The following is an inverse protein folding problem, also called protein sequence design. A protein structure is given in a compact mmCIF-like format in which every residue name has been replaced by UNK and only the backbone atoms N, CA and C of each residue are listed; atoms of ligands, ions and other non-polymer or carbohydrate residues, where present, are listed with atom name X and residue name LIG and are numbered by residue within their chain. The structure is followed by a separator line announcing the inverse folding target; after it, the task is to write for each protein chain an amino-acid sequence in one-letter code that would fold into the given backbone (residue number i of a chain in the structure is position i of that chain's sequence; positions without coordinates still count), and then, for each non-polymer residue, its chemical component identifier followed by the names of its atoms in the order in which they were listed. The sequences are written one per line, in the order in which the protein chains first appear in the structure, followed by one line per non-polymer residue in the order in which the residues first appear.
data_IF_163084847304
#
_entry.id   IF_163084847304
#
_cell.length_a   1.000
_cell.length_b   1.000
_cell.length_c   1.000
_cell.angle_alpha   90.00
_cell.angle_beta   90.00
_cell.angle_gamma   90.00
#
_symmetry.space_group_name_H-M   'P 1'
#
loop_
_entity.id
_entity.type
_entity.pdbx_description
1 polymer ?
#
# COMPACT_ATOMS: atom_id res chain seq x y z
N UNK A 1 16.91 -49.36 11.67
CA UNK A 1 16.51 -49.99 10.55
C UNK A 1 16.27 -48.73 9.52
N UNK A 2 16.61 -49.05 8.03
CA UNK A 2 16.67 -48.19 6.98
C UNK A 2 15.10 -48.38 6.31
N UNK A 3 14.62 -47.09 5.87
CA UNK A 3 13.33 -46.76 5.27
C UNK A 3 13.50 -46.06 3.73
N UNK A 4 13.19 -46.84 3.33
CA UNK A 4 13.07 -46.62 1.64
C UNK A 4 11.58 -46.24 1.04
N UNK A 5 11.20 -44.78 0.59
CA UNK A 5 9.96 -44.70 0.34
C UNK A 5 10.40 -43.74 -1.60
N UNK A 6 10.27 -45.63 -2.31
CA UNK A 6 10.42 -44.77 -3.70
C UNK A 6 9.39 -44.57 -4.67
N UNK A 7 9.33 -44.37 -5.85
CA UNK A 7 8.06 -43.96 -6.31
C UNK A 7 8.23 -44.55 -8.04
N UNK A 8 6.80 -44.52 -8.94
CA UNK A 8 7.37 -44.87 -10.43
C UNK A 8 8.06 -44.20 -11.54
N UNK A 9 8.68 -44.79 -12.42
CA UNK A 9 9.49 -44.27 -13.13
C UNK A 9 11.42 -44.24 -12.65
N UNK A 10 11.62 -44.39 -13.72
CA UNK A 10 13.41 -44.54 -13.39
C UNK A 10 13.71 -46.10 -12.52
N UNK A 11 14.80 -46.17 -12.69
CA UNK A 11 15.20 -47.27 -11.87
C UNK A 11 16.34 -47.60 -10.60
N UNK A 12 16.39 -46.22 -9.90
CA UNK A 12 17.18 -46.01 -8.64
C UNK A 12 17.30 -47.33 -7.58
N UNK A 13 15.81 -47.72 -7.56
CA UNK A 13 15.43 -48.60 -6.64
C UNK A 13 15.84 -50.40 -6.70
N UNK A 14 16.06 -50.39 -8.16
CA UNK A 14 16.83 -51.61 -8.53
C UNK A 14 18.09 -51.11 -7.98
N UNK A 15 18.82 -50.31 -8.04
CA UNK A 15 20.11 -50.45 -7.26
C UNK A 15 20.53 -51.00 -5.46
N UNK A 16 18.70 -50.97 -5.03
CA UNK A 16 18.86 -50.97 -3.57
C UNK A 16 18.71 -52.76 -3.85
N UNK A 17 17.62 -53.46 -4.44
CA UNK A 17 17.43 -54.63 -5.16
C UNK A 17 19.01 -55.59 -5.48
N UNK A 18 19.78 -55.04 -6.05
CA UNK A 18 20.91 -55.35 -5.95
C UNK A 18 21.98 -55.28 -4.76
N UNK A 19 21.95 -54.57 -4.02
CA UNK A 19 22.68 -54.18 -2.74
C UNK A 19 22.51 -55.04 -1.92
N UNK A 20 21.21 -55.34 -1.58
CA UNK A 20 20.38 -56.60 -1.10
C UNK A 20 20.91 -58.26 -1.33
N UNK A 21 20.76 -57.94 -2.69
CA UNK A 21 21.27 -59.37 -3.31
C UNK A 21 23.28 -59.37 -2.97
N UNK A 22 23.44 -58.41 -3.17
CA UNK A 22 25.07 -58.27 -2.87
C UNK A 22 25.42 -58.57 -1.24
N UNK A 23 24.36 -58.53 -1.14
CA UNK A 23 24.66 -58.47 0.78
C UNK A 23 25.19 -57.16 1.38
N UNK A 24 25.52 -55.82 0.89
CA UNK A 24 26.00 -54.47 1.37
C UNK A 24 24.91 -54.31 2.40
N UNK A 25 23.67 -54.33 1.95
CA UNK A 25 22.63 -53.61 3.12
C UNK A 25 22.50 -54.94 3.93
N UNK A 26 22.87 -55.19 5.30
CA UNK A 26 22.42 -55.85 6.01
C UNK A 26 21.73 -55.99 6.99
N UNK A 27 21.32 -54.57 7.37
CA UNK A 27 20.27 -54.27 8.39
C UNK A 27 18.70 -54.67 7.24
N UNK A 28 17.74 -54.77 8.30
CA UNK A 28 16.09 -54.74 8.11
C UNK A 28 15.60 -53.81 6.87
N UNK A 29 15.57 -54.09 5.74
CA UNK A 29 15.43 -52.69 4.83
C UNK A 29 13.42 -53.14 4.78
N UNK A 30 12.81 -51.34 5.10
CA UNK A 30 11.17 -51.52 4.54
C UNK A 30 11.48 -50.83 3.83
N UNK A 31 10.55 -51.26 2.46
CA UNK A 31 10.34 -50.54 0.96
C UNK A 31 9.42 -50.42 0.76
N UNK A 32 9.31 -49.51 0.06
CA UNK A 32 7.62 -49.66 -0.54
C UNK A 32 7.58 -48.39 -2.01
N UNK A 33 7.23 -48.26 -2.81
CA UNK A 33 7.07 -47.59 -3.87
C UNK A 33 6.22 -47.50 -4.75
N UNK A 34 5.74 -45.57 -4.49
CA UNK A 34 4.17 -45.14 -4.74
C UNK A 34 3.99 -45.72 -6.38
N UNK A 35 2.61 -45.22 -6.29
CA UNK A 35 2.58 -44.84 -7.74
C UNK A 35 1.68 -46.04 -8.62
N UNK A 36 1.35 -47.62 -7.64
CA UNK A 36 0.52 -48.56 -7.94
C UNK A 36 -0.59 -48.24 -8.75
N UNK A 37 -0.85 -47.00 -8.56
CA UNK A 37 -2.40 -46.63 -9.40
C UNK A 37 -2.34 -46.71 -10.79
N UNK A 38 -1.02 -46.24 -10.88
CA UNK A 38 -0.72 -46.07 -12.73
C UNK A 38 -1.82 -47.69 -13.39
N UNK A 39 -1.46 -48.40 -12.56
CA UNK A 39 -1.71 -50.00 -13.98
C UNK A 39 -3.19 -49.52 -14.57
N UNK A 40 -3.71 -48.88 -13.54
CA UNK A 40 -5.51 -48.62 -14.13
C UNK A 40 -5.89 -47.37 -14.69
N UNK A 41 -5.28 -46.72 -15.16
CA UNK A 41 -4.70 -45.66 -16.32
C UNK A 41 -4.78 -46.21 -17.71
N UNK A 42 -5.52 -45.97 -18.73
CA UNK A 42 -5.72 -46.35 -19.88
C UNK A 42 -4.18 -45.96 -20.92
N UNK A 43 -3.47 -45.07 -19.87
CA UNK A 43 -2.03 -44.64 -20.68
C UNK A 43 -0.87 -44.53 -19.79
N UNK A 44 0.08 -43.66 -20.13
CA UNK A 44 1.19 -43.21 -19.30
C UNK A 44 0.86 -41.88 -19.07
N UNK A 45 0.55 -41.67 -17.76
CA UNK A 45 0.17 -40.25 -16.38
C UNK A 45 1.70 -39.88 -15.95
N UNK A 46 1.86 -38.70 -16.79
CA UNK A 46 3.07 -38.33 -15.66
C UNK A 46 2.42 -37.38 -14.25
N UNK A 47 2.65 -37.54 -13.24
CA UNK A 47 2.23 -37.53 -11.77
C UNK A 47 3.26 -35.95 -11.49
N UNK A 48 3.11 -35.64 -10.49
CA UNK A 48 3.44 -34.30 -10.26
C UNK A 48 5.08 -34.32 -9.78
N UNK A 49 5.70 -34.89 -9.23
CA UNK A 49 7.20 -35.52 -9.82
C UNK A 49 7.55 -35.19 -11.02
N UNK A 50 8.40 -34.49 -11.57
CA UNK A 50 9.15 -34.64 -13.11
C UNK A 50 9.77 -35.71 -13.38
N UNK A 51 10.19 -36.63 -12.43
CA UNK A 51 10.61 -38.17 -13.23
C UNK A 51 9.50 -39.46 -12.64
N UNK A 52 7.97 -38.80 -11.85
CA UNK A 52 7.44 -39.90 -11.74
C UNK A 52 6.49 -40.14 -13.13
N UNK A 53 7.02 -40.66 -13.81
CA UNK A 53 6.11 -40.99 -15.81
C UNK A 53 6.58 -42.49 -15.29
N UNK A 54 6.04 -44.08 -15.90
CA UNK A 54 6.57 -45.26 -16.39
C UNK A 54 6.36 -45.70 -17.56
N UNK A 55 7.21 -45.34 -18.46
CA UNK A 55 7.27 -45.92 -19.72
C UNK A 55 7.61 -47.48 -20.03
N UNK A 56 8.28 -47.72 -19.49
CA UNK A 56 8.64 -49.28 -19.10
C UNK A 56 7.81 -50.00 -17.86
N UNK A 57 7.40 -51.36 -18.17
CA UNK A 57 7.09 -52.18 -16.90
C UNK A 57 7.64 -52.41 -15.82
N UNK A 58 9.14 -51.97 -15.97
CA UNK A 58 10.21 -52.14 -15.06
C UNK A 58 10.05 -51.06 -14.28
N UNK A 59 9.74 -49.82 -14.91
CA UNK A 59 9.59 -48.22 -14.04
C UNK A 59 8.42 -48.33 -13.28
N UNK A 60 7.73 -49.41 -13.16
CA UNK A 60 6.16 -49.24 -12.46
C UNK A 60 6.42 -49.70 -11.39
N UNK A 61 5.17 -48.72 -10.40
CA UNK A 61 5.37 -49.46 -8.72
C UNK A 61 5.27 -50.64 -8.61
N UNK A 62 4.35 -51.35 -9.10
CA UNK A 62 4.26 -52.79 -8.71
C UNK A 62 5.56 -53.36 -8.76
N UNK A 63 6.06 -53.64 -10.24
CA UNK A 63 7.06 -54.21 -10.57
C UNK A 63 8.40 -54.01 -9.45
N UNK A 64 8.82 -52.19 -9.19
CA UNK A 64 9.86 -52.57 -7.98
C UNK A 64 9.83 -53.22 -6.94
N UNK A 65 8.30 -52.83 -6.24
CA UNK A 65 7.95 -53.59 -5.35
C UNK A 65 7.75 -55.13 -4.92
N UNK A 66 7.69 -55.73 -6.04
CA UNK A 66 7.58 -56.97 -6.24
C UNK A 66 9.27 -57.32 -6.24
N UNK A 67 10.31 -56.63 -6.86
CA UNK A 67 11.39 -56.64 -7.05
C UNK A 67 12.19 -56.64 -5.81
N UNK A 68 12.11 -55.49 -5.04
CA UNK A 68 12.62 -55.25 -3.18
C UNK A 68 11.90 -56.56 -2.30
N UNK A 69 10.72 -57.00 -2.53
CA UNK A 69 10.23 -57.91 -1.74
C UNK A 69 11.18 -58.95 -1.78
N UNK A 70 11.46 -59.19 -3.59
CA UNK A 70 12.11 -60.55 -4.04
C UNK A 70 13.62 -60.51 -3.39
N UNK A 71 14.56 -59.47 -3.27
CA UNK A 71 15.42 -59.38 -2.60
C UNK A 71 15.99 -59.37 -1.33
N UNK A 72 14.34 -59.62 -0.55
CA UNK A 72 14.43 -59.50 1.08
C UNK A 72 13.90 -58.20 2.05
N UNK A 73 13.46 -57.18 1.24
CA UNK A 73 13.11 -56.48 2.03
C UNK A 73 11.78 -56.30 1.64
N UNK A 74 11.55 -56.06 3.49
CA UNK A 74 10.48 -56.17 3.85
C UNK A 74 9.00 -54.75 3.47
N UNK A 75 8.24 -55.89 1.83
CA UNK A 75 7.80 -54.22 1.31
C UNK A 75 6.41 -54.64 1.86
N UNK A 76 4.94 -53.74 2.19
CA UNK A 76 3.80 -53.83 2.70
C UNK A 76 3.08 -54.15 1.17
N UNK A 77 1.80 -54.80 1.47
CA UNK A 77 0.56 -55.03 0.37
C UNK A 77 0.13 -53.64 -0.34
N UNK A 78 0.18 -52.28 0.79
CA UNK A 78 -0.38 -51.13 0.42
C UNK A 78 0.41 -50.13 1.23
N UNK A 79 0.61 -48.89 0.94
CA UNK A 79 1.05 -47.44 1.67
C UNK A 79 0.11 -47.58 3.07
N UNK A 80 -1.06 -47.92 3.06
CA UNK A 80 -1.70 -47.54 4.82
C UNK A 80 -1.13 -48.82 5.34
N UNK A 81 -0.83 -49.88 4.63
CA UNK A 81 -0.25 -51.08 5.89
C UNK A 81 1.56 -50.39 6.21
N UNK A 82 2.56 -49.57 6.18
CA UNK A 82 3.72 -49.08 6.02
C UNK A 82 3.70 -48.59 7.62
N UNK A 83 2.75 -48.20 8.07
CA UNK A 83 3.19 -47.99 10.12
C UNK A 83 3.42 -48.88 10.89
N UNK A 84 2.87 -49.78 10.41
CA UNK A 84 2.38 -51.42 11.33
C UNK A 84 3.68 -51.46 11.02
N UNK A 85 3.70 -52.53 9.54
CA UNK A 85 5.26 -52.60 9.18
C UNK A 85 6.74 -52.08 9.65
N UNK A 86 6.56 -50.69 9.87
CA UNK A 86 7.24 -50.22 11.04
C UNK A 86 7.15 -50.16 12.15
N UNK A 87 5.97 -50.46 12.30
CA UNK A 87 6.18 -50.41 14.45
C UNK A 87 6.76 -51.81 14.44
N UNK A 88 6.26 -52.80 13.88
CA UNK A 88 6.39 -54.22 13.95
C UNK A 88 8.00 -54.95 13.81
N UNK A 89 8.55 -53.59 12.78
CA UNK A 89 10.14 -54.47 13.04
C UNK A 89 10.41 -53.40 13.85
N UNK A 90 10.53 -52.55 14.63
CA UNK A 90 10.82 -51.64 15.56
C UNK A 90 10.72 -52.49 16.90
N UNK A 91 9.68 -52.77 17.25
CA UNK A 91 9.52 -54.14 18.12
C UNK A 91 9.91 -55.17 18.40
N UNK A 92 10.67 -55.96 16.94
CA UNK A 92 10.68 -57.33 17.20
C UNK A 92 12.37 -56.69 17.05
N UNK A 93 13.03 -55.72 17.15
CA UNK A 93 14.28 -55.09 17.11
C UNK A 93 14.95 -54.49 18.53
N UNK A 94 13.92 -54.06 19.04
CA UNK A 94 13.35 -53.76 20.42
C UNK A 94 13.70 -54.61 21.44
N UNK A 95 12.76 -56.15 20.91
CA UNK A 95 12.90 -57.17 21.71
C UNK A 95 14.44 -57.96 21.63
N UNK A 96 14.48 -57.42 20.16
CA UNK A 96 16.22 -58.31 20.23
C UNK A 96 17.41 -57.70 20.96
N UNK A 97 17.00 -56.70 21.53
CA UNK A 97 17.87 -55.86 22.42
C UNK A 97 18.97 -54.95 21.32
N UNK A 98 18.88 -54.74 20.40
CA UNK A 98 19.16 -53.82 18.96
C UNK A 98 19.05 -52.50 18.51
N UNK A 99 18.05 -52.53 19.91
CA UNK A 99 17.71 -50.77 19.82
C UNK A 99 17.10 -50.57 21.04
N UNK A 100 17.37 -49.67 21.76
CA UNK A 100 17.09 -49.31 23.35
C UNK A 100 16.25 -47.74 23.37
N UNK A 101 15.27 -47.25 24.19
CA UNK A 101 14.96 -46.66 24.81
C UNK A 101 15.98 -45.30 24.73
N UNK A 102 15.03 -44.37 24.17
CA UNK A 102 15.67 -43.16 23.98
C UNK A 102 15.01 -42.09 25.09
N UNK A 103 15.72 -41.42 26.50
CA UNK A 103 15.03 -40.49 26.79
C UNK A 103 14.75 -39.31 26.43
N UNK A 104 13.31 -38.51 26.35
CA UNK A 104 13.03 -37.55 25.39
C UNK A 104 13.46 -36.16 26.31
N UNK A 105 14.70 -35.38 25.41
CA UNK A 105 15.10 -34.53 26.27
C UNK A 105 13.70 -32.95 26.57
N UNK A 106 14.06 -32.30 27.60
CA UNK A 106 13.06 -31.46 27.49
C UNK A 106 13.47 -30.06 26.56
N UNK A 107 12.50 -30.07 26.04
CA UNK A 107 12.78 -29.04 24.46
C UNK A 107 12.01 -27.44 25.05
N UNK A 108 13.41 -26.60 24.68
CA UNK A 108 13.08 -25.43 25.33
C UNK A 108 11.87 -24.30 24.32
N UNK A 109 10.77 -23.91 25.03
CA UNK A 109 10.07 -22.91 24.55
C UNK A 109 11.01 -21.87 23.56
N UNK A 110 10.02 -21.79 22.75
CA UNK A 110 10.22 -20.74 21.61
C UNK A 110 9.30 -19.75 21.52
N UNK A 111 9.53 -18.52 21.99
CA UNK A 111 8.59 -17.62 21.64
C UNK A 111 7.86 -17.16 20.09
N UNK A 112 6.27 -17.59 20.51
CA UNK A 112 5.53 -17.50 18.78
C UNK A 112 5.72 -15.90 18.42
N UNK A 113 5.67 -16.12 16.90
CA UNK A 113 5.69 -14.94 16.06
C UNK A 113 5.00 -14.00 16.27
N UNK A 114 5.12 -12.84 16.27
CA UNK A 114 4.16 -11.42 16.92
C UNK A 114 3.00 -12.04 15.44
N UNK A 115 3.37 -12.07 14.46
CA UNK A 115 2.07 -12.14 13.53
C UNK A 115 1.38 -13.03 13.26
N UNK A 116 1.64 -14.14 13.74
CA UNK A 116 1.09 -15.45 14.19
C UNK A 116 0.23 -15.25 15.54
N UNK A 117 0.61 -14.32 16.56
CA UNK A 117 -0.25 -14.19 17.77
C UNK A 117 -0.99 -12.98 17.53
N UNK A 118 -1.19 -11.77 16.69
CA UNK A 118 -2.05 -10.61 16.38
C UNK A 118 -2.83 -11.53 15.21
N UNK A 119 -2.45 -12.58 14.34
CA UNK A 119 -3.59 -13.34 13.43
C UNK A 119 -4.73 -14.25 14.15
N UNK A 120 -4.26 -14.86 15.50
CA UNK A 120 -4.78 -15.74 16.47
C UNK A 120 -5.62 -14.91 17.17
N UNK A 121 -5.73 -13.62 17.10
CA UNK A 121 -5.98 -12.79 18.30
C UNK A 121 -5.46 -12.75 19.39
N UNK A 122 -4.33 -13.81 20.28
CA UNK A 122 -3.77 -13.75 21.03
C UNK A 122 -3.30 -12.54 22.18
N UNK A 123 -2.93 -11.08 21.26
CA UNK A 123 -2.39 -9.99 21.39
C UNK A 123 -2.98 -8.85 20.18
N UNK A 124 -2.59 -7.33 21.23
CA UNK A 124 -3.14 -6.54 20.51
C UNK A 124 -2.05 -5.22 20.44
N UNK A 125 -1.88 -5.05 19.00
CA UNK A 125 -1.02 -3.61 19.35
C UNK A 125 -1.96 -2.33 18.84
N UNK A 126 -1.39 -1.21 19.85
CA UNK A 126 -2.36 0.27 19.72
C UNK A 126 -1.54 0.53 18.17
N UNK A 127 -2.33 1.46 17.50
CA UNK A 127 -1.59 1.77 16.03
C UNK A 127 -1.27 3.59 16.71
N UNK A 128 -0.12 3.74 15.97
CA UNK A 128 0.88 5.34 16.87
C UNK A 128 0.53 6.40 15.52
N UNK A 129 -0.52 5.78 14.63
CA UNK A 129 -0.99 6.78 13.26
C UNK A 129 -2.21 6.86 12.97
N UNK A 130 -3.20 7.60 12.93
CA UNK A 130 -4.08 7.50 12.40
C UNK A 130 -4.66 8.49 11.29
N UNK A 131 -4.71 7.48 9.56
CA UNK A 131 -5.33 8.28 8.40
C UNK A 131 -6.90 8.50 8.49
N UNK A 132 -7.12 9.40 8.02
CA UNK A 132 -8.72 9.56 7.89
C UNK A 132 -8.83 9.68 6.03
N UNK A 133 -7.83 10.54 5.45
CA UNK A 133 -8.43 10.80 4.15
C UNK A 133 -8.13 9.87 2.59
N UNK A 134 -7.33 8.92 3.29
CA UNK A 134 -7.01 7.73 2.20
C UNK A 134 -6.60 6.41 2.86
N UNK A 135 -6.82 5.24 1.97
CA UNK A 135 -6.46 3.80 2.85
C UNK A 135 -6.24 2.91 1.60
N UNK A 136 -4.94 2.58 1.16
CA UNK A 136 -4.09 1.39 0.16
C UNK A 136 -4.04 0.19 0.61
N UNK A 137 -4.89 0.07 1.55
CA UNK A 137 -4.59 -1.94 2.19
C UNK A 137 -5.73 -2.86 1.34
N UNK A 138 -6.60 -1.83 1.38
CA UNK A 138 -8.08 -2.92 0.33
C UNK A 138 -7.63 -3.64 -1.00
N UNK A 139 -8.50 -3.61 -1.13
CA UNK A 139 -7.87 -4.21 -2.99
C UNK A 139 -7.78 -3.05 -3.75
N UNK A 140 -8.37 -1.67 -3.59
CA UNK A 140 -8.07 -0.42 -4.44
C UNK A 140 -7.67 0.44 -3.54
N UNK A 141 -7.31 1.45 -3.70
CA UNK A 141 -6.66 2.23 -2.49
C UNK A 141 -8.50 3.16 -3.07
N UNK A 142 -8.56 4.41 -2.08
CA UNK A 142 -9.37 4.95 -1.92
C UNK A 142 -9.32 6.51 -1.45
N UNK A 143 -9.85 7.48 -1.81
CA UNK A 143 -9.89 9.01 -1.44
C UNK A 143 -10.86 9.47 -0.60
N UNK A 144 -10.92 9.05 0.97
CA UNK A 144 -12.03 9.31 2.19
C UNK A 144 -13.02 8.59 1.60
N UNK A 145 -12.69 7.01 1.47
CA UNK A 145 -13.82 5.64 0.97
C UNK A 145 -14.01 5.68 -0.23
N UNK A 146 -13.44 6.68 -1.16
CA UNK A 146 -13.92 6.36 -3.07
C UNK A 146 -13.08 6.27 -3.48
N UNK A 147 -13.12 4.71 -3.94
CA UNK A 147 -11.96 4.07 -4.49
C UNK A 147 -11.85 4.86 -5.74
N UNK A 148 -10.95 4.67 -6.55
CA UNK A 148 -9.86 5.73 -7.42
C UNK A 148 -10.68 5.23 -8.58
N UNK A 149 -10.72 4.19 -9.32
CA UNK A 149 -11.96 3.51 -10.11
C UNK A 149 -13.50 4.64 -10.49
N UNK A 150 -13.87 4.67 -9.31
CA UNK A 150 -15.13 5.83 -8.81
C UNK A 150 -14.81 7.20 -9.30
N UNK A 151 -13.46 7.78 -9.29
CA UNK A 151 -12.82 9.06 -9.31
C UNK A 151 -12.53 9.25 -10.62
N UNK A 152 -12.14 8.00 -11.39
CA UNK A 152 -12.02 8.41 -12.63
C UNK A 152 -13.16 8.12 -13.22
N UNK A 153 -13.74 7.21 -13.42
CA UNK A 153 -15.40 6.56 -13.75
C UNK A 153 -16.22 8.13 -13.96
N UNK A 154 -16.42 8.59 -12.88
CA UNK A 154 -17.36 9.98 -13.00
C UNK A 154 -16.48 11.57 -12.98
N UNK A 155 -15.16 11.02 -13.66
CA UNK A 155 -14.30 12.46 -13.89
C UNK A 155 -14.41 13.49 -13.22
N UNK A 156 -14.05 12.85 -12.08
CA UNK A 156 -13.82 13.86 -10.85
C UNK A 156 -12.33 14.88 -11.38
N UNK A 157 -12.60 16.16 -11.32
CA UNK A 157 -11.57 16.90 -11.16
C UNK A 157 -10.66 16.97 -10.35
N UNK A 158 -9.25 17.53 -10.39
CA UNK A 158 -8.26 18.04 -9.51
C UNK A 158 -8.35 17.99 -8.62
N UNK A 159 -9.79 19.26 -8.53
CA UNK A 159 -10.19 20.03 -7.26
C UNK A 159 -11.43 19.41 -6.68
N UNK A 160 -11.96 18.60 -7.38
CA UNK A 160 -12.77 17.19 -6.37
C UNK A 160 -11.87 15.97 -5.34
N UNK A 161 -10.92 15.97 -6.10
CA UNK A 161 -9.80 15.71 -5.06
C UNK A 161 -9.19 16.10 -4.30
N UNK A 162 -9.01 17.05 -4.47
CA UNK A 162 -8.30 18.56 -3.34
C UNK A 162 -9.74 18.40 -2.49
N UNK A 163 -10.77 18.29 -2.66
CA UNK A 163 -12.22 18.83 -1.59
C UNK A 163 -11.96 17.39 -1.53
N UNK A 164 -11.88 16.11 -1.45
CA UNK A 164 -12.05 15.04 -0.75
C UNK A 164 -10.63 15.07 0.13
N UNK A 165 -9.18 15.08 -0.28
CA UNK A 165 -8.02 14.65 0.58
C UNK A 165 -8.23 16.24 1.69
N UNK A 166 -8.39 16.87 1.13
CA UNK A 166 -8.30 18.23 2.43
C UNK A 166 -9.45 18.56 3.44
N UNK A 167 -10.37 17.77 2.90
CA UNK A 167 -11.98 18.57 3.12
C UNK A 167 -12.90 17.36 3.46
N UNK A 168 -12.45 16.02 3.23
CA UNK A 168 -13.43 15.02 3.70
C UNK A 168 -14.68 14.95 2.92
N UNK A 169 -14.88 16.08 1.79
CA UNK A 169 -16.31 16.30 1.42
C UNK A 169 -15.80 16.27 -0.75
N UNK A 170 -16.74 15.39 -1.42
CA UNK A 170 -17.24 16.47 -2.75
C UNK A 170 -17.69 17.42 -2.66
N UNK A 171 -17.34 18.39 -3.13
CA UNK A 171 -17.71 20.15 -3.18
C UNK A 171 -18.64 20.13 -4.47
N UNK A 172 -20.10 21.33 -4.35
CA UNK A 172 -20.64 21.71 -5.36
C UNK A 172 -19.94 21.62 -6.28
N UNK A 173 -20.29 21.48 -7.67
CA UNK A 173 -19.31 21.84 -9.03
C UNK A 173 -19.05 23.37 -9.42
N UNK A 174 -19.61 23.67 -8.63
CA UNK A 174 -19.03 25.58 -8.97
C UNK A 174 -18.39 26.17 -7.65
N UNK A 175 -17.86 24.55 -6.97
CA UNK A 175 -17.12 25.31 -5.83
C UNK A 175 -15.52 24.54 -6.28
N UNK A 176 -15.60 23.69 -6.98
CA UNK A 176 -14.49 22.41 -7.46
C UNK A 176 -14.23 23.87 -8.30
N UNK A 177 -15.18 24.41 -9.60
CA UNK A 177 -14.49 24.55 -10.64
C UNK A 177 -14.21 26.18 -10.11
N UNK A 178 -14.39 26.52 -9.07
CA UNK A 178 -13.92 28.02 -8.59
C UNK A 178 -12.18 27.80 -8.12
N UNK A 179 -12.05 26.25 -7.14
CA UNK A 179 -10.83 26.00 -6.91
C UNK A 179 -9.72 25.69 -7.45
N UNK A 180 -10.42 25.54 -9.18
CA UNK A 180 -9.80 25.17 -10.28
C UNK A 180 -8.91 26.37 -10.71
N UNK A 181 -10.16 27.07 -11.00
CA UNK A 181 -9.72 28.70 -11.21
C UNK A 181 -8.59 29.00 -10.34
N UNK A 182 -8.98 29.36 -9.28
CA UNK A 182 -7.49 29.39 -8.09
C UNK A 182 -6.42 29.34 -8.70
N UNK A 183 -6.10 27.69 -8.75
CA UNK A 183 -5.34 27.30 -8.94
C UNK A 183 -4.47 27.99 -10.54
N UNK A 184 -5.43 28.25 -11.30
CA UNK A 184 -4.62 28.83 -13.08
C UNK A 184 -4.22 29.98 -12.52
N UNK A 185 -5.15 30.52 -12.08
CA UNK A 185 -4.87 32.43 -11.45
C UNK A 185 -3.36 32.36 -10.93
N UNK A 186 -3.05 31.53 -9.99
CA UNK A 186 -1.74 31.40 -8.63
C UNK A 186 -0.68 30.80 -9.73
N UNK A 187 -1.01 30.14 -10.63
CA UNK A 187 0.02 29.10 -11.19
C UNK A 187 1.54 29.98 -11.30
N UNK A 188 2.12 30.92 -11.49
CA UNK A 188 3.00 31.56 -11.87
C UNK A 188 2.34 33.52 -11.75
N UNK A 189 3.43 34.33 -11.61
CA UNK A 189 3.72 35.58 -10.69
C UNK A 189 5.07 36.35 -11.70
N UNK A 190 5.92 35.12 -12.41
CA UNK A 190 6.87 35.59 -12.78
C UNK A 190 8.04 35.41 -12.09
N UNK A 191 9.61 35.51 -12.61
CA UNK A 191 10.75 35.31 -11.98
C UNK A 191 11.29 35.75 -11.00
N UNK A 192 10.46 37.50 -10.64
CA UNK A 192 11.25 38.20 -9.68
C UNK A 192 10.36 38.08 -8.04
N UNK A 193 9.41 37.31 -7.66
CA UNK A 193 8.99 37.08 -6.91
C UNK A 193 9.56 36.13 -5.71
N UNK A 194 9.84 36.25 -4.90
CA UNK A 194 11.00 35.11 -3.83
C UNK A 194 10.71 33.46 -4.04
N UNK A 195 9.92 33.59 -4.51
CA UNK A 195 9.90 31.68 -4.01
C UNK A 195 10.16 31.35 -5.88
N UNK A 196 10.01 31.94 -6.72
CA UNK A 196 10.65 31.88 -8.21
C UNK A 196 12.35 32.05 -8.27
N UNK A 197 12.43 33.32 -7.68
CA UNK A 197 13.77 33.56 -7.51
C UNK A 197 14.80 32.63 -6.96
N UNK A 198 14.26 32.21 -5.50
CA UNK A 198 15.06 31.38 -5.07
C UNK A 198 15.13 29.93 -5.98
N UNK A 199 13.91 29.19 -5.97
CA UNK A 199 14.06 28.32 -7.00
C UNK A 199 14.99 28.27 -8.33
N UNK A 200 14.78 29.83 -8.89
CA UNK A 200 16.16 29.51 -10.01
C UNK A 200 17.15 29.87 -9.98
N UNK A 201 17.65 30.76 -8.57
CA UNK A 201 19.15 30.36 -8.00
C UNK A 201 19.60 28.94 -7.95
N UNK A 202 18.55 28.38 -7.36
CA UNK A 202 18.84 26.64 -6.54
C UNK A 202 19.43 25.71 -8.33
N UNK A 203 18.30 26.27 -8.82
CA UNK A 203 18.55 25.33 -10.06
C UNK A 203 19.87 25.93 -11.28
N UNK A 204 20.50 27.19 -11.04
CA UNK A 204 21.42 27.54 -11.74
C UNK A 204 22.40 27.29 -10.73
N UNK A 205 22.31 26.67 -9.64
CA UNK A 205 23.46 25.76 -8.94
C UNK A 205 23.35 24.75 -8.74
N UNK A 206 22.41 23.79 -10.17
CA UNK A 206 23.31 22.69 -10.26
C UNK A 206 22.59 21.45 -9.70
N UNK A 207 21.50 22.73 -8.59
CA UNK A 207 20.77 21.61 -7.95
C UNK A 207 19.22 21.09 -8.71
N UNK A 208 19.20 19.62 -7.65
CA UNK A 208 17.77 18.78 -9.11
C UNK A 208 16.41 19.99 -8.56
N UNK A 209 15.57 19.00 -9.53
CA UNK A 209 14.18 19.44 -9.35
C UNK A 209 13.74 20.09 -8.01
N UNK A 210 13.80 18.96 -7.11
CA UNK A 210 12.79 18.94 -5.65
C UNK A 210 13.55 20.00 -5.34
N UNK A 211 15.02 20.08 -5.18
CA UNK A 211 15.74 21.03 -4.17
C UNK A 211 15.66 22.00 -4.70
N UNK A 212 15.57 22.16 -5.86
CA UNK A 212 14.77 24.03 -6.45
C UNK A 212 13.45 24.43 -5.98
N UNK A 213 12.51 22.96 -6.17
CA UNK A 213 11.05 23.33 -5.83
C UNK A 213 11.29 24.21 -4.41
N UNK A 214 11.79 23.48 -3.02
CA UNK A 214 11.80 23.00 -1.89
C UNK A 214 12.36 24.65 -1.42
N UNK A 215 13.66 25.23 -1.95
CA UNK A 215 13.96 26.71 -1.53
C UNK A 215 13.07 27.90 -2.39
N UNK A 216 12.24 27.24 -2.95
CA UNK A 216 10.92 28.20 -3.42
C UNK A 216 9.90 28.15 -2.58
N UNK A 217 9.32 27.22 -2.44
CA UNK A 217 8.44 26.79 -1.58
C UNK A 217 8.54 27.47 0.43
N UNK A 218 10.22 27.05 0.30
CA UNK A 218 9.95 27.95 1.72
C UNK A 218 10.29 29.31 1.94
N UNK A 219 9.92 29.89 0.84
CA UNK A 219 9.88 31.08 1.22
C UNK A 219 8.51 32.00 1.30
N UNK A 220 7.32 30.52 0.71
CA UNK A 220 5.99 30.81 1.12
C UNK A 220 5.40 31.28 2.54
N UNK A 221 4.65 32.33 2.98
CA UNK A 221 5.06 32.87 4.78
C UNK A 221 4.51 33.87 4.41
N UNK A 222 4.19 34.93 5.88
CA UNK A 222 3.73 35.93 6.28
C UNK A 222 3.87 37.03 5.18
N UNK A 223 4.87 37.02 4.51
CA UNK A 223 5.78 38.45 3.27
C UNK A 223 5.45 37.89 1.93
N UNK A 224 5.06 36.76 1.79
CA UNK A 224 5.00 36.38 0.59
C UNK A 224 3.98 35.18 0.28
N UNK A 225 3.21 34.69 -0.73
CA UNK A 225 1.75 33.93 -0.44
C UNK A 225 1.02 34.39 0.53
N UNK A 226 1.24 34.40 1.85
CA UNK A 226 0.33 34.81 3.35
C UNK A 226 -0.77 35.94 3.21
N UNK A 227 -0.52 36.71 2.03
CA UNK A 227 -1.75 37.63 2.33
C UNK A 227 -3.17 36.88 1.59
N UNK A 228 -3.46 36.03 1.11
CA UNK A 228 -4.33 35.29 1.01
C UNK A 228 -5.11 34.86 2.32
N UNK A 229 -4.08 34.24 3.43
CA UNK A 229 -4.89 33.78 4.84
C UNK A 229 -5.20 34.79 5.31
N UNK A 230 -4.44 36.08 5.44
CA UNK A 230 -4.43 37.40 6.25
C UNK A 230 -5.75 37.67 5.70
N UNK A 231 -5.89 38.33 4.36
CA UNK A 231 -7.22 38.89 4.07
C UNK A 231 -8.62 37.81 4.47
N UNK A 232 -8.31 36.48 4.34
CA UNK A 232 -9.61 36.02 4.67
C UNK A 232 -9.73 35.76 6.77
N UNK A 233 -8.79 35.88 6.87
CA UNK A 233 -8.82 35.99 8.48
C UNK A 233 -9.50 37.17 8.73
N UNK A 234 -9.09 38.53 8.60
CA UNK A 234 -9.37 39.85 8.81
C UNK A 234 -10.49 39.93 8.37
N UNK A 235 -10.95 40.18 6.90
CA UNK A 235 -12.64 40.06 6.49
C UNK A 235 -13.50 39.18 7.08
N UNK A 236 -12.82 37.84 7.70
CA UNK A 236 -14.23 37.20 8.34
C UNK A 236 -14.48 37.46 9.81
N UNK A 237 -13.16 38.35 10.36
CA UNK A 237 -13.24 38.54 11.78
C UNK A 237 -14.36 39.93 11.54
N UNK A 238 -13.58 40.14 11.02
CA UNK A 238 -14.77 42.28 11.33
C UNK A 238 -16.10 41.99 10.94
N UNK A 239 -16.55 41.23 9.76
CA UNK A 239 -17.68 41.01 9.02
C UNK A 239 -18.31 40.35 10.48
N UNK A 240 -17.92 39.01 11.18
CA UNK A 240 -18.74 38.83 12.22
C UNK A 240 -18.93 38.74 13.97
N UNK A 241 -17.94 40.39 13.92
CA UNK A 241 -18.09 41.42 14.70
C UNK A 241 -19.12 42.28 14.52
N UNK A 242 -19.33 42.13 13.30
CA UNK A 242 -20.32 43.55 12.63
C UNK A 242 -20.19 44.86 12.72
N UNK A 243 -18.55 44.71 12.63
CA UNK A 243 -17.61 46.12 12.32
C UNK A 243 -18.35 45.87 10.56
N UNK A 244 -18.96 48.32 10.98
CA UNK A 244 -19.15 48.66 9.77
C UNK A 244 -17.71 48.84 8.83
N UNK A 245 -17.60 48.75 7.45
CA UNK A 245 -16.17 49.41 6.65
C UNK A 245 -15.24 49.94 7.41
N UNK A 246 -15.76 51.50 7.41
CA UNK A 246 -14.84 52.17 8.24
C UNK A 246 -14.28 51.86 9.27
N UNK A 247 -15.01 51.31 10.18
CA UNK A 247 -14.89 50.66 11.48
C UNK A 247 -13.21 49.65 11.16
N UNK A 248 -13.84 48.60 10.40
CA UNK A 248 -12.81 47.80 9.96
C UNK A 248 -11.27 48.21 9.56
N UNK A 249 -11.48 49.61 8.34
CA UNK A 249 -10.30 49.97 8.19
C UNK A 249 -9.69 51.04 9.20
N UNK A 250 -10.32 51.54 9.81
CA UNK A 250 -9.55 52.06 11.63
C UNK A 250 -9.44 51.04 12.24
N UNK A 251 -9.72 50.26 12.58
CA UNK A 251 -9.37 49.42 13.44
C UNK A 251 -7.95 48.61 12.86
N UNK A 252 -7.98 48.37 11.27
CA UNK A 252 -6.63 47.74 10.39
C UNK A 252 -5.66 49.01 11.25
N UNK A 253 -5.94 49.59 11.10
CA UNK A 253 -4.64 51.23 11.39
C UNK A 253 -4.54 51.33 12.57
N UNK A 254 -5.81 51.70 14.08
CA UNK A 254 -5.14 52.05 14.83
C UNK A 254 -4.71 50.94 15.53
N UNK A 255 -5.25 49.57 15.87
CA UNK A 255 -5.14 48.54 16.52
C UNK A 255 -4.03 47.73 15.96
N UNK A 256 -4.18 46.66 14.90
CA UNK A 256 -3.51 45.80 14.35
C UNK A 256 -2.37 46.52 13.77
N UNK A 257 -2.41 47.80 13.31
CA UNK A 257 -1.45 48.89 12.77
C UNK A 257 -0.60 48.01 11.63
N UNK A 258 -1.62 47.08 10.96
CA UNK A 258 -0.82 46.66 9.49
C UNK A 258 -1.79 47.43 8.27
N UNK A 259 -1.42 47.02 6.81
CA UNK A 259 -2.02 47.33 5.89
C UNK A 259 -3.12 46.38 6.02
N UNK A 260 -4.30 46.57 5.19
CA UNK A 260 -5.27 45.70 4.93
C UNK A 260 -4.94 44.56 4.14
N UNK A 261 -4.21 43.21 4.62
CA UNK A 261 -4.25 42.01 3.92
C UNK A 261 -5.14 41.76 2.50
N UNK A 262 -4.80 41.88 1.45
CA UNK A 262 -5.59 41.98 0.00
C UNK A 262 -6.47 43.10 -0.59
N UNK A 263 -6.07 44.19 0.26
CA UNK A 263 -6.30 45.58 -0.37
C UNK A 263 -4.85 46.23 -0.77
N UNK A 264 -4.72 47.15 -2.10
CA UNK A 264 -4.31 47.83 -2.79
C UNK A 264 -3.22 47.04 -4.31
N UNK A 265 -2.60 48.04 -4.86
CA UNK A 265 -2.06 47.45 -5.84
C UNK A 265 -0.63 48.05 -6.53
N UNK A 266 -0.52 47.69 -6.78
CA UNK A 266 1.30 48.86 -7.43
C UNK A 266 0.59 49.56 -8.64
N UNK A 267 -0.12 48.75 -9.69
CA UNK A 267 -0.03 49.46 -10.72
C UNK A 267 -1.72 49.63 -10.93
N UNK A 268 -2.32 48.28 -11.04
CA UNK A 268 -3.77 48.77 -10.97
C UNK A 268 -4.57 49.16 -10.16
N UNK A 269 -5.59 49.74 -10.87
CA UNK A 269 -6.47 51.06 -10.36
C UNK A 269 -8.06 50.63 -10.29
N UNK A 270 -8.91 51.05 -9.74
CA UNK A 270 -10.64 51.37 -10.64
C UNK A 270 -10.60 51.56 -11.79
N UNK A 271 -9.62 52.52 -12.31
CA UNK A 271 -10.19 52.63 -13.33
C UNK A 271 -9.30 51.78 -14.39
N UNK A 272 -8.36 50.89 -14.08
CA UNK A 272 -7.63 49.95 -14.45
C UNK A 272 -7.68 49.00 -13.79
N UNK A 273 -8.28 47.87 -14.15
CA UNK A 273 -8.77 46.89 -12.56
C UNK A 273 -7.72 45.58 -13.11
N UNK A 274 -7.56 45.28 -12.25
CA UNK A 274 -7.02 43.42 -12.33
C UNK A 274 -7.64 42.29 -12.94
N UNK A 275 -7.39 41.79 -13.97
CA UNK A 275 -8.78 40.87 -14.75
C UNK A 275 -8.45 39.63 -13.83
N UNK A 276 -6.89 39.40 -13.16
CA UNK A 276 -7.72 37.76 -12.22
C UNK A 276 -8.69 38.40 -11.16
N UNK A 277 -8.71 39.04 -10.79
CA UNK A 277 -9.51 39.31 -9.61
C UNK A 277 -10.95 39.91 -10.17
N UNK A 278 -11.03 40.43 -11.64
CA UNK A 278 -12.56 40.71 -12.51
C UNK A 278 -13.01 39.34 -12.81
N UNK A 279 -11.99 38.42 -13.05
CA UNK A 279 -12.67 36.86 -13.18
C UNK A 279 -13.25 35.79 -12.38
N UNK A 280 -12.49 35.90 -11.40
CA UNK A 280 -12.77 35.60 -9.97
C UNK A 280 -14.24 36.11 -9.49
N UNK A 281 -13.97 37.69 -9.28
CA UNK A 281 -14.93 38.21 -8.39
C UNK A 281 -16.92 37.79 -9.28
N UNK A 282 -16.64 38.28 -11.04
CA UNK A 282 -17.79 37.55 -11.14
C UNK A 282 -18.11 36.17 -11.78
N UNK A 283 -17.06 35.56 -11.27
CA UNK A 283 -17.89 34.12 -11.36
C UNK A 283 -18.07 33.93 -9.79
N UNK A 284 -17.35 34.06 -8.98
CA UNK A 284 -18.31 34.10 -7.40
C UNK A 284 -19.76 34.73 -7.76
N UNK A 285 -20.00 36.00 -7.97
CA UNK A 285 -21.41 36.39 -8.49
C UNK A 285 -22.53 35.72 -8.89
N UNK A 286 -22.02 34.76 -9.77
CA UNK A 286 -22.84 34.66 -10.99
C UNK A 286 -23.51 33.03 -10.49
N UNK A 287 -22.16 32.35 -9.52
CA UNK A 287 -21.85 30.99 -9.30
C UNK A 287 -22.44 30.43 -7.70
N UNK A 288 -22.40 31.22 -7.08
CA UNK A 288 -22.10 30.98 -5.62
C UNK A 288 -23.49 30.92 -5.21
N UNK A 289 -24.19 30.64 -4.06
CA UNK A 289 -25.54 30.72 -3.33
C UNK A 289 -25.16 32.02 -2.56
N UNK A 290 -24.18 32.74 -2.07
CA UNK A 290 -24.11 33.84 -1.49
C UNK A 290 -22.81 33.95 -1.34
N UNK A 291 -22.70 35.40 -1.11
CA UNK A 291 -21.64 36.43 -1.78
C UNK A 291 -20.86 37.01 -0.47
N UNK A 292 -21.59 36.81 0.96
CA UNK A 292 -21.83 38.53 1.56
C UNK A 292 -20.92 38.89 2.29
N UNK A 293 -19.62 38.06 2.83
CA UNK A 293 -18.25 38.00 2.78
C UNK A 293 -17.67 38.93 1.44
N UNK A 294 -17.46 38.71 0.01
CA UNK A 294 -17.13 39.25 -0.65
C UNK A 294 -17.83 40.49 -0.94
N UNK A 295 -19.17 40.56 -0.56
CA UNK A 295 -20.07 42.14 -0.96
C UNK A 295 -19.46 42.96 0.60
N UNK A 296 -19.08 42.22 1.56
CA UNK A 296 -18.46 43.18 2.82
C UNK A 296 -17.39 43.86 2.24
N UNK A 297 -16.49 43.37 1.70
CA UNK A 297 -14.89 43.47 1.29
C UNK A 297 -14.95 44.04 0.21
N UNK A 298 -16.20 44.21 -0.81
CA UNK A 298 -16.50 45.32 -1.72
C UNK A 298 -16.57 46.67 -1.43
N UNK A 299 -17.35 46.90 -0.18
CA UNK A 299 -17.69 47.97 0.35
C UNK A 299 -16.75 48.38 1.17
N UNK A 300 -15.49 48.07 1.74
CA UNK A 300 -14.32 48.40 2.21
C UNK A 300 -13.21 48.52 0.93
N UNK A 301 -13.36 48.09 0.10
CA UNK A 301 -12.97 48.38 -0.89
C UNK A 301 -13.12 49.72 -1.32
N UNK A 302 -14.60 50.53 -1.60
CA UNK A 302 -14.91 51.79 -1.71
C UNK A 302 -14.27 52.85 -0.58
N UNK A 303 -14.16 52.48 0.50
CA UNK A 303 -13.60 53.14 1.76
C UNK A 303 -12.17 53.12 1.40
N UNK A 304 -11.41 52.31 1.06
CA UNK A 304 -9.83 52.43 0.93
C UNK A 304 -9.90 53.12 -0.45
N UNK A 305 -10.10 52.97 -1.88
CA UNK A 305 -10.05 53.74 -2.93
C UNK A 305 -10.59 55.12 -2.96
N UNK A 306 -11.38 55.61 -2.14
CA UNK A 306 -11.54 57.20 -2.05
C UNK A 306 -10.46 57.67 -0.95
N UNK A 307 -9.68 57.40 -0.05
CA UNK A 307 -7.99 57.59 0.12
C UNK A 307 -7.30 57.71 -0.66
#
# INVERSE_FOLDING_TARGET
FPLVLGELGGDLEYRVVEALKDGIITKPLIAWCIGTISKHFAGEVQFGHAGAKAGADMETADAKNAALRAAGALVPNSFDEFPELIKGVYEDLKAKGLIGEIEEPEIPEIPEDYAKLVKAGKVRKPTNFICTISDDRGEEATYCGIPISEVVERDFSIADVIGLLWFKKKFPAWASKFIDMVIKVVADHGPCVSGAHNAKVTARAGKDLMSALATGILTIGPRFGGAIDGAAKYFKFAKEQGMDPFEFVDYMKNVEKIPIPGIGHRIKSTKNPDKRVELLKNFAKENFPSTELLDYALEVEKVTTSK
#
